data_IF_843033786897
#
_entry.id   IF_843033786897
#
_cell.length_a   1.000
_cell.length_b   1.000
_cell.length_c   1.000
_cell.angle_alpha   90.00
_cell.angle_beta   90.00
_cell.angle_gamma   90.00
#
_symmetry.space_group_name_H-M   'P 1'
#
loop_
_entity.id
_entity.type
_entity.pdbx_description
1 polymer ?
#
# COMPACT_ATOMS: atom_id res chain seq x y z
N UNK A 1 6.44 -16.35 67.80
CA UNK A 1 6.93 -15.29 68.60
C UNK A 1 6.66 -13.81 67.49
N UNK A 2 5.77 -12.94 67.69
CA UNK A 2 5.92 -11.79 68.50
C UNK A 2 7.02 -10.68 67.74
N UNK A 3 7.09 -9.69 67.43
CA UNK A 3 5.75 -8.37 67.52
C UNK A 3 6.21 -7.35 65.65
N UNK A 4 6.00 -6.42 65.59
CA UNK A 4 5.89 -5.54 66.48
C UNK A 4 4.63 -4.52 65.66
N UNK A 5 3.73 -3.57 66.33
CA UNK A 5 3.07 -2.53 65.84
C UNK A 5 4.21 -0.71 65.66
N UNK A 6 3.60 -0.09 65.12
CA UNK A 6 4.33 0.99 64.70
C UNK A 6 4.60 1.85 63.36
N UNK A 7 4.33 2.78 62.82
CA UNK A 7 3.52 3.92 63.28
C UNK A 7 3.45 5.20 61.97
N UNK A 8 2.19 5.30 62.30
CA UNK A 8 2.41 6.72 61.24
C UNK A 8 3.18 7.90 61.46
N UNK A 9 3.52 8.39 60.27
CA UNK A 9 4.42 9.42 60.28
C UNK A 9 3.56 10.41 58.84
N UNK A 10 2.97 11.11 58.97
CA UNK A 10 2.55 12.13 58.50
C UNK A 10 3.70 13.41 58.23
N UNK A 11 4.04 13.46 57.14
CA UNK A 11 4.45 14.70 56.86
C UNK A 11 3.93 15.38 55.29
N UNK A 12 3.69 16.75 55.19
CA UNK A 12 2.88 17.55 54.79
C UNK A 12 4.61 18.08 53.96
N UNK A 13 4.03 18.40 52.83
CA UNK A 13 4.35 19.90 51.95
C UNK A 13 5.40 19.37 50.57
N UNK A 14 5.85 19.66 49.50
CA UNK A 14 4.48 20.62 49.10
C UNK A 14 4.59 20.88 47.86
N UNK A 15 3.44 21.15 46.98
CA UNK A 15 3.14 21.16 45.70
C UNK A 15 4.12 21.59 44.26
N UNK A 16 4.10 21.19 43.35
CA UNK A 16 4.09 21.47 41.91
C UNK A 16 5.10 20.22 41.24
N UNK A 17 4.04 19.95 40.52
CA UNK A 17 4.48 19.30 38.84
C UNK A 17 3.26 19.25 38.46
N UNK A 18 2.77 20.66 37.66
CA UNK A 18 1.70 20.37 36.81
C UNK A 18 1.87 20.05 35.90
N UNK A 19 0.40 19.79 35.31
CA UNK A 19 0.11 18.96 34.25
C UNK A 19 0.91 19.01 33.06
N UNK A 20 1.63 18.05 32.69
CA UNK A 20 1.83 17.37 31.68
C UNK A 20 0.35 16.89 30.82
N UNK A 21 -0.61 17.94 30.60
CA UNK A 21 -1.63 17.53 29.37
C UNK A 21 -0.67 16.61 28.40
N UNK A 22 -0.80 15.02 28.77
CA UNK A 22 -0.78 13.89 27.84
C UNK A 22 -1.44 14.38 26.06
N UNK A 23 -1.15 14.74 25.56
CA UNK A 23 -1.70 15.11 24.57
C UNK A 23 -1.72 13.79 23.52
N UNK A 24 -2.86 13.50 23.38
CA UNK A 24 -3.50 12.19 22.26
C UNK A 24 -2.63 12.35 21.11
N UNK A 25 -1.46 12.40 20.81
CA UNK A 25 -0.93 12.83 19.32
C UNK A 25 0.50 12.23 18.93
N UNK A 26 1.06 11.90 19.64
CA UNK A 26 2.09 10.51 19.47
C UNK A 26 1.99 9.33 19.07
N UNK A 27 0.58 8.50 19.38
CA UNK A 27 -0.16 7.82 18.58
C UNK A 27 -0.26 7.68 17.29
N UNK A 28 -0.60 8.61 16.44
CA UNK A 28 -0.70 8.31 15.51
C UNK A 28 0.50 8.13 14.35
N UNK A 29 0.99 8.78 14.83
CA UNK A 29 2.59 8.52 14.23
C UNK A 29 3.18 7.31 13.99
N UNK A 30 3.51 6.64 15.32
CA UNK A 30 3.72 5.08 14.96
C UNK A 30 3.07 4.12 14.23
N UNK A 31 1.71 4.76 13.99
CA UNK A 31 0.77 3.72 13.35
C UNK A 31 0.53 3.97 11.81
N UNK A 32 1.36 5.51 11.72
CA UNK A 32 1.71 5.78 10.14
C UNK A 32 3.18 4.34 9.25
N UNK A 33 4.03 4.32 10.28
CA UNK A 33 4.91 3.71 9.62
C UNK A 33 4.72 2.56 10.02
N UNK A 34 3.86 1.48 11.01
CA UNK A 34 3.90 0.38 11.39
C UNK A 34 2.69 -0.15 9.97
N UNK A 35 2.01 0.70 9.69
CA UNK A 35 0.61 0.52 8.35
C UNK A 35 1.27 0.76 7.40
N UNK A 36 2.64 1.33 6.96
CA UNK A 36 3.33 1.67 5.64
C UNK A 36 4.51 0.31 5.60
N UNK A 37 5.05 -0.58 6.82
CA UNK A 37 5.78 -1.65 6.83
C UNK A 37 5.01 -2.60 6.44
N UNK A 38 3.93 -2.80 6.82
CA UNK A 38 2.59 -3.78 6.11
C UNK A 38 2.49 -3.39 5.29
N UNK A 39 2.21 -2.57 4.33
CA UNK A 39 2.13 -2.50 3.06
C UNK A 39 2.22 -2.59 1.92
N UNK A 40 3.73 -2.56 2.38
CA UNK A 40 4.36 -2.84 1.01
C UNK A 40 5.62 -3.85 0.93
N UNK A 41 5.54 -4.66 0.87
CA UNK A 41 6.35 -5.90 1.50
C UNK A 41 6.32 -6.14 -0.35
N UNK A 42 7.91 -6.09 -0.41
CA UNK A 42 8.25 -5.95 -2.19
C UNK A 42 8.47 -7.18 -2.22
N UNK A 43 8.02 -7.83 -3.50
CA UNK A 43 8.29 -9.20 -4.30
C UNK A 43 9.71 -9.42 -4.14
N UNK A 44 10.20 -10.15 -3.25
CA UNK A 44 11.25 -10.24 -3.79
C UNK A 44 12.25 -11.94 -4.35
N UNK A 45 10.79 -12.62 -4.76
CA UNK A 45 11.12 -13.91 -5.48
C UNK A 45 10.54 -13.78 -6.73
N UNK A 46 11.22 -14.75 -7.88
CA UNK A 46 10.34 -14.66 -9.00
C UNK A 46 8.82 -14.74 -9.29
N UNK A 47 8.97 -16.22 -8.05
CA UNK A 47 7.41 -16.92 -7.72
C UNK A 47 6.45 -15.91 -7.33
N UNK A 48 6.65 -15.08 -6.31
CA UNK A 48 6.31 -13.83 -5.71
C UNK A 48 5.83 -13.00 -6.77
N UNK A 49 6.55 -12.70 -7.47
CA UNK A 49 6.41 -11.70 -8.73
C UNK A 49 5.35 -12.28 -9.72
N UNK A 50 5.74 -13.61 -10.32
CA UNK A 50 4.84 -14.28 -10.72
C UNK A 50 3.44 -14.43 -10.32
N UNK A 51 3.05 -14.66 -8.93
CA UNK A 51 1.35 -14.87 -8.42
C UNK A 51 1.31 -13.50 -8.42
N UNK A 52 1.80 -12.34 -8.21
CA UNK A 52 1.38 -10.97 -8.05
C UNK A 52 0.80 -10.75 -9.32
N UNK A 53 1.52 -10.66 -10.43
CA UNK A 53 1.25 -10.59 -11.68
C UNK A 53 0.19 -11.18 -11.91
N UNK A 54 -0.35 -12.38 -11.93
CA UNK A 54 -1.40 -13.10 -12.09
C UNK A 54 -2.53 -12.83 -11.30
N UNK A 55 -2.32 -12.16 -10.42
CA UNK A 55 -3.42 -11.59 -9.30
C UNK A 55 -4.05 -10.26 -10.17
N UNK A 56 -2.84 -9.49 -9.92
CA UNK A 56 -3.44 -8.19 -11.39
C UNK A 56 -3.45 -8.63 -12.07
N UNK A 57 -3.54 -9.28 -13.04
CA UNK A 57 -4.02 -9.42 -14.12
C UNK A 57 -4.98 -10.00 -14.39
N UNK A 58 -5.61 -10.53 -13.45
CA UNK A 58 -7.17 -11.20 -13.03
C UNK A 58 -7.83 -10.49 -12.46
N UNK A 59 -7.63 -9.63 -11.97
CA UNK A 59 -8.33 -8.05 -11.19
C UNK A 59 -8.51 -7.07 -12.69
N UNK A 60 -7.57 -6.53 -13.26
CA UNK A 60 -7.71 -5.76 -14.48
C UNK A 60 -8.46 -6.31 -15.51
N UNK A 61 -8.61 -7.71 -15.46
CA UNK A 61 -9.68 -8.18 -16.58
C UNK A 61 -10.88 -8.44 -16.04
N UNK A 62 -11.33 -8.38 -14.50
CA UNK A 62 -12.73 -8.11 -13.92
C UNK A 62 -12.98 -6.70 -14.43
N UNK A 63 -11.87 -6.22 -14.16
CA UNK A 63 -12.12 -4.32 -14.06
C UNK A 63 -12.60 -3.82 -15.82
N UNK A 64 -11.74 -4.50 -16.61
CA UNK A 64 -12.11 -4.57 -18.01
C UNK A 64 -13.37 -4.84 -18.18
N UNK A 65 -13.65 -6.60 -17.88
CA UNK A 65 -14.99 -6.37 -18.50
C UNK A 65 -16.40 -5.90 -17.90
N UNK A 66 -16.44 -5.32 -16.44
CA UNK A 66 -17.09 -4.63 -15.99
C UNK A 66 -17.40 -3.18 -16.57
N UNK A 67 -15.99 -2.38 -17.04
CA UNK A 67 -16.14 -1.24 -17.86
C UNK A 67 -16.48 -1.60 -19.63
N UNK A 68 -16.78 -2.87 -20.36
CA UNK A 68 -17.04 -3.13 -21.30
C UNK A 68 -18.91 -3.49 -21.56
N UNK A 69 -19.19 -3.72 -20.19
CA UNK A 69 -20.56 -3.88 -20.07
C UNK A 69 -21.24 -2.54 -20.30
N UNK A 70 -20.43 -1.62 -19.43
CA UNK A 70 -21.27 -0.16 -19.93
C UNK A 70 -21.27 0.56 -21.22
N UNK A 71 -20.44 -0.22 -22.06
CA UNK A 71 -20.30 0.05 -23.37
C UNK A 71 -21.56 -0.35 -24.30
N UNK A 72 -22.50 0.18 -24.56
CA UNK A 72 -23.44 -0.60 -25.10
C UNK A 72 -23.49 -0.86 -26.68
N UNK A 73 -22.46 0.18 -27.66
CA UNK A 73 -22.59 -0.67 -29.16
C UNK A 73 -21.44 -1.03 -29.47
N UNK A 74 -20.34 -1.52 -28.55
CA UNK A 74 -19.29 -1.98 -29.13
C UNK A 74 -18.59 -3.47 -28.25
N UNK A 75 -19.67 -3.90 -27.13
CA UNK A 75 -19.10 -4.55 -25.89
C UNK A 75 -18.67 -5.94 -26.54
N UNK A 76 -19.11 -6.33 -27.28
CA UNK A 76 -18.24 -7.88 -27.67
C UNK A 76 -16.98 -7.71 -28.33
N UNK A 77 -16.53 -6.54 -28.94
CA UNK A 77 -15.04 -6.39 -29.62
C UNK A 77 -14.13 -5.77 -28.20
N UNK A 78 -14.98 -5.00 -27.56
CA UNK A 78 -13.95 -4.38 -25.94
C UNK A 78 -13.71 -5.92 -25.25
N UNK A 79 -14.88 -6.58 -24.96
CA UNK A 79 -14.27 -8.02 -24.04
C UNK A 79 -13.88 -8.92 -24.81
N UNK A 80 -13.31 -8.94 -26.13
CA UNK A 80 -12.57 -9.81 -26.84
C UNK A 80 -11.37 -9.45 -26.55
N UNK A 81 -11.51 -7.68 -26.89
CA UNK A 81 -10.05 -6.87 -26.77
C UNK A 81 -9.20 -7.13 -25.31
N UNK A 82 -10.37 -6.93 -24.12
CA UNK A 82 -9.97 -7.35 -22.89
C UNK A 82 -9.05 -8.75 -22.47
N UNK A 83 -10.00 -9.88 -23.25
CA UNK A 83 -9.43 -10.93 -23.19
C UNK A 83 -8.40 -11.50 -23.82
N UNK A 84 -7.91 -10.47 -25.13
CA UNK A 84 -7.04 -10.94 -25.95
C UNK A 84 -5.64 -9.97 -24.67
N UNK A 85 -5.89 -8.64 -24.24
CA UNK A 85 -4.49 -7.94 -23.47
C UNK A 85 -4.25 -9.40 -22.24
N UNK A 86 -5.34 -9.62 -21.56
CA UNK A 86 -5.10 -10.51 -20.22
C UNK A 86 -4.83 -11.97 -20.39
N UNK A 87 -4.34 -12.43 -21.85
CA UNK A 87 -3.41 -13.25 -22.58
C UNK A 87 -1.88 -12.73 -22.64
N UNK A 88 -1.92 -11.82 -23.35
CA UNK A 88 -0.52 -10.79 -23.03
C UNK A 88 0.10 -11.01 -21.48
N UNK A 89 -1.07 -10.32 -20.93
CA UNK A 89 -0.56 -10.38 -18.85
C UNK A 89 -0.14 -11.32 -18.78
N UNK A 90 -0.68 -12.66 -19.18
CA UNK A 90 -0.51 -13.99 -18.87
C UNK A 90 0.56 -14.38 -18.91
N UNK A 91 1.09 -14.04 -20.63
CA UNK A 91 2.19 -14.31 -21.08
C UNK A 91 3.32 -13.73 -20.48
N UNK A 92 3.20 -12.85 -20.18
CA UNK A 92 4.60 -11.51 -19.47
C UNK A 92 4.58 -11.91 -18.22
N UNK A 93 3.81 -12.69 -17.00
CA UNK A 93 3.70 -12.72 -15.87
C UNK A 93 4.45 -14.35 -16.13
N UNK A 94 4.10 -15.01 -16.93
CA UNK A 94 4.83 -16.56 -17.18
C UNK A 94 6.71 -16.11 -17.60
N UNK A 95 7.20 -14.68 -18.38
CA UNK A 95 8.27 -14.67 -18.27
C UNK A 95 8.99 -14.01 -17.49
N UNK A 96 7.92 -13.06 -16.55
CA UNK A 96 8.87 -12.62 -15.55
C UNK A 96 9.13 -13.61 -14.17
N UNK A 97 8.93 -15.06 -14.44
CA UNK A 97 9.01 -15.84 -13.48
C UNK A 97 10.21 -16.53 -14.03
N UNK A 98 10.28 -16.62 -15.30
CA UNK A 98 11.43 -17.31 -16.07
C UNK A 98 13.22 -15.98 -16.10
N UNK A 99 12.40 -14.38 -16.73
CA UNK A 99 13.25 -13.44 -16.17
C UNK A 99 12.88 -12.88 -15.46
N UNK A 100 13.52 -11.65 -14.63
CA UNK A 100 13.24 -11.27 -13.45
C UNK A 100 12.98 -9.44 -13.86
N UNK A 101 13.99 -9.77 -15.34
CA UNK A 101 14.30 -8.08 -15.99
C UNK A 101 13.03 -8.03 -16.88
N UNK A 102 12.23 -9.32 -17.31
CA UNK A 102 11.42 -9.45 -18.03
C UNK A 102 10.31 -7.57 -18.34
N UNK A 103 10.29 -7.15 -19.75
CA UNK A 103 9.07 -5.86 -19.84
C UNK A 103 8.42 -6.03 -20.63
N UNK A 104 7.02 -5.03 -19.91
CA UNK A 104 5.39 -5.52 -21.02
C UNK A 104 6.50 -4.96 -22.73
N UNK A 105 6.18 -5.61 -23.91
CA UNK A 105 6.44 -4.93 -25.02
C UNK A 105 5.59 -4.05 -25.53
N UNK A 106 4.35 -3.82 -24.66
CA UNK A 106 3.69 -2.56 -25.21
C UNK A 106 3.07 -2.16 -23.51
N UNK A 107 2.97 -0.99 -23.25
CA UNK A 107 2.35 -0.34 -22.41
C UNK A 107 1.37 0.13 -23.05
N UNK A 108 0.08 -0.56 -22.86
CA UNK A 108 -1.22 -0.45 -22.98
C UNK A 108 -2.15 0.44 -21.89
N UNK A 109 -1.53 1.02 -21.03
CA UNK A 109 -1.99 2.16 -20.02
C UNK A 109 -2.98 3.70 -20.36
N UNK A 110 -3.94 2.92 -20.56
CA UNK A 110 -4.89 4.02 -20.75
C UNK A 110 -5.02 5.17 -19.71
N UNK A 111 -3.84 5.76 -19.59
CA UNK A 111 -3.37 6.81 -18.67
C UNK A 111 -2.69 7.57 -20.19
N UNK A 112 -3.00 8.44 -20.97
CA UNK A 112 -2.58 9.56 -21.74
C UNK A 112 -1.41 9.75 -20.57
N UNK A 113 -0.17 9.96 -21.42
CA UNK A 113 1.04 10.39 -19.88
C UNK A 113 0.76 12.10 -19.47
N UNK A 114 0.25 12.26 -18.77
CA UNK A 114 -0.27 13.56 -17.93
C UNK A 114 1.39 14.06 -17.33
N UNK A 115 2.19 14.73 -18.66
CA UNK A 115 2.89 15.75 -18.09
C UNK A 115 3.20 15.53 -16.43
N UNK A 116 4.71 14.86 -16.67
CA UNK A 116 5.66 15.00 -14.67
C UNK A 116 5.89 16.41 -14.79
N UNK A 117 5.07 17.21 -13.83
CA UNK A 117 4.94 18.32 -12.97
C UNK A 117 6.30 18.44 -11.97
N UNK A 118 7.32 18.72 -12.82
CA UNK A 118 8.43 18.67 -11.61
C UNK A 118 8.05 19.85 -10.93
N UNK A 119 7.96 19.00 -9.34
CA UNK A 119 7.84 19.52 -8.27
C UNK A 119 9.37 20.36 -7.96
N UNK A 120 9.36 22.09 -7.90
CA UNK A 120 10.89 22.20 -7.38
C UNK A 120 10.68 22.48 -6.11
N UNK A 121 11.14 22.02 -5.31
CA UNK A 121 11.27 21.86 -4.10
C UNK A 121 11.94 23.66 -3.65
N UNK A 122 11.86 24.75 -2.77
CA UNK A 122 12.15 25.74 -3.32
C UNK A 122 12.88 25.38 -1.78
N UNK A 123 14.22 25.66 -1.18
CA UNK A 123 14.56 25.94 0.00
C UNK A 123 14.62 26.56 1.02
N UNK A 124 13.58 26.57 2.11
CA UNK A 124 13.58 27.99 3.06
C UNK A 124 14.36 28.37 3.46
N UNK A 125 14.76 29.65 3.57
CA UNK A 125 16.33 30.62 3.80
C UNK A 125 16.15 30.53 5.44
#
# INVERSE_FOLDING_TARGET
MQTSLRTRNTWLAPLIFTALLAVPGFAVAQNYEASLERGSHPDTTPEQRYQTAIREAGGGLKLALAACREQAADRKNCEREARANYKDDMAYARELRRNPDARPTSIRSGIESTEVTTIRVIPAK
#
